data_IF_313215298827
#
_entry.id   IF_313215298827
#
_cell.length_a   1.000
_cell.length_b   1.000
_cell.length_c   1.000
_cell.angle_alpha   90.00
_cell.angle_beta   90.00
_cell.angle_gamma   90.00
#
_symmetry.space_group_name_H-M   'P 1'
#
loop_
_entity.id
_entity.type
_entity.pdbx_description
1 polymer ?
#
# COMPACT_ATOMS: atom_id res chain seq x y z
N UNK A 1 -16.43 -23.59 -21.41
CA UNK A 1 -16.26 -21.90 -20.17
C UNK A 1 -15.14 -22.26 -18.90
N UNK A 2 -16.50 -23.18 -18.42
CA UNK A 2 -15.47 -23.52 -17.01
C UNK A 2 -13.82 -23.93 -16.52
N UNK A 3 -12.99 -24.69 -17.25
CA UNK A 3 -12.20 -24.71 -16.84
C UNK A 3 -11.20 -23.84 -17.48
N UNK A 4 -11.22 -22.62 -18.12
CA UNK A 4 -10.44 -21.56 -18.85
C UNK A 4 -10.81 -20.48 -17.70
N UNK A 5 -11.42 -20.45 -16.70
CA UNK A 5 -11.75 -19.07 -15.83
C UNK A 5 -11.29 -19.80 -14.26
N UNK A 6 -11.24 -21.14 -14.01
CA UNK A 6 -10.36 -22.28 -12.89
C UNK A 6 -9.15 -21.96 -13.52
N UNK A 7 -8.45 -22.47 -14.68
CA UNK A 7 -6.98 -21.72 -14.80
C UNK A 7 -6.89 -20.70 -14.57
N UNK A 8 -7.12 -19.28 -14.93
CA UNK A 8 -6.98 -17.79 -14.63
C UNK A 8 -6.96 -17.62 -13.19
N UNK A 9 -7.85 -18.16 -12.00
CA UNK A 9 -7.91 -18.79 -11.21
C UNK A 9 -6.57 -19.15 -10.21
N UNK A 10 -6.62 -20.32 -10.66
CA UNK A 10 -5.68 -20.81 -10.19
C UNK A 10 -4.17 -20.65 -10.56
N UNK A 11 -4.03 -19.71 -11.70
CA UNK A 11 -2.11 -19.39 -12.02
C UNK A 11 -2.41 -18.22 -11.05
N UNK A 12 -3.17 -17.18 -11.04
CA UNK A 12 -3.67 -15.80 -10.05
C UNK A 12 -3.07 -16.58 -8.16
N UNK A 13 -3.61 -17.34 -8.17
CA UNK A 13 -3.16 -18.17 -6.58
C UNK A 13 -2.01 -18.74 -6.74
N UNK A 14 -1.32 -19.07 -7.42
CA UNK A 14 -0.04 -19.50 -7.47
C UNK A 14 0.45 -18.20 -7.53
N UNK A 15 0.89 -17.03 -8.36
CA UNK A 15 1.62 -16.22 -8.65
C UNK A 15 1.47 -15.52 -7.08
N UNK A 16 0.81 -15.50 -6.24
CA UNK A 16 0.30 -14.91 -5.41
C UNK A 16 1.14 -15.15 -3.80
N UNK A 17 0.43 -16.39 -3.77
CA UNK A 17 1.79 -17.46 -2.96
C UNK A 17 3.18 -17.60 -3.18
N UNK A 18 3.92 -17.24 -4.43
CA UNK A 18 4.88 -17.37 -4.98
C UNK A 18 5.48 -16.20 -4.34
N UNK A 19 5.02 -14.69 -4.18
CA UNK A 19 4.74 -13.72 -4.21
C UNK A 19 5.27 -13.45 -2.56
N UNK A 20 4.39 -13.72 -2.06
CA UNK A 20 4.08 -13.93 -0.37
C UNK A 20 5.49 -14.56 -0.19
N UNK A 21 5.50 -15.92 -0.43
CA UNK A 21 6.80 -16.68 -0.07
C UNK A 21 8.00 -15.88 0.02
N UNK A 22 8.33 -15.08 -1.22
CA UNK A 22 9.48 -14.51 -2.04
C UNK A 22 9.32 -13.30 -0.31
N UNK A 23 8.37 -12.01 -0.34
CA UNK A 23 8.37 -11.69 0.78
C UNK A 23 8.82 -11.81 2.55
N UNK A 24 8.36 -12.95 3.02
CA UNK A 24 8.26 -14.21 4.23
C UNK A 24 9.89 -14.04 4.39
N UNK A 25 10.45 -14.60 2.99
CA UNK A 25 11.81 -15.11 2.93
C UNK A 25 12.50 -14.26 3.26
N UNK A 26 12.08 -12.94 2.81
CA UNK A 26 13.65 -11.32 2.77
C UNK A 26 12.95 -11.08 4.13
N UNK A 27 11.61 -11.16 4.64
CA UNK A 27 11.66 -10.69 5.36
C UNK A 27 12.03 -11.17 7.12
N UNK A 28 12.24 -12.81 6.98
CA UNK A 28 12.86 -13.40 7.80
C UNK A 28 14.60 -12.99 7.45
N UNK A 29 14.84 -13.02 6.64
CA UNK A 29 16.76 -13.05 6.52
C UNK A 29 16.96 -11.65 7.27
N UNK A 30 16.14 -10.69 6.98
CA UNK A 30 16.50 -9.29 6.73
C UNK A 30 16.65 -9.27 8.52
N UNK A 31 14.97 -9.64 9.01
CA UNK A 31 14.87 -9.06 10.47
C UNK A 31 14.67 -10.43 11.51
N UNK A 32 15.01 -11.28 10.77
CA UNK A 32 15.44 -12.75 11.91
C UNK A 32 14.02 -12.95 12.91
N UNK A 33 12.89 -12.84 12.07
CA UNK A 33 11.49 -12.70 12.90
C UNK A 33 10.04 -12.77 11.60
N UNK A 34 9.08 -13.35 11.92
CA UNK A 34 8.01 -13.34 11.19
C UNK A 34 6.46 -11.97 11.89
N UNK A 35 6.38 -11.57 10.85
CA UNK A 35 5.43 -10.34 10.67
C UNK A 35 3.81 -11.14 10.16
N UNK A 36 3.00 -9.87 9.48
CA UNK A 36 1.86 -10.00 9.48
C UNK A 36 1.70 -9.49 8.22
N UNK A 37 1.00 -10.40 7.07
CA UNK A 37 0.90 -9.77 5.76
C UNK A 37 -0.10 -9.02 5.66
N UNK A 38 -0.25 -7.95 5.00
CA UNK A 38 -1.06 -6.79 4.31
C UNK A 38 -1.21 -6.85 2.66
N UNK A 39 -2.29 -6.68 2.17
CA UNK A 39 -2.29 -6.53 0.70
C UNK A 39 -3.27 -5.85 0.37
N UNK A 40 -3.46 -4.70 -0.68
CA UNK A 40 -4.53 -3.75 -0.82
C UNK A 40 -4.72 -3.69 -2.70
N UNK A 41 -5.61 -3.86 -3.51
CA UNK A 41 -5.61 -3.75 -4.82
C UNK A 41 -5.02 -2.42 -5.62
N UNK A 42 -4.19 -2.44 -6.74
CA UNK A 42 -4.24 -1.14 -7.87
C UNK A 42 -5.99 -1.67 -8.33
N UNK A 43 -6.34 -0.61 -8.86
CA UNK A 43 -7.21 0.44 -9.74
C UNK A 43 -6.98 0.16 -11.31
N UNK A 44 -7.90 -0.09 -11.85
CA UNK A 44 -8.46 0.46 -13.55
C UNK A 44 -9.56 1.40 -13.27
N UNK A 45 -9.08 2.80 -14.37
CA UNK A 45 -10.10 3.74 -14.66
C UNK A 45 -10.86 3.38 -15.72
N UNK A 46 -12.25 2.92 -15.96
CA UNK A 46 -12.74 2.96 -17.25
C UNK A 46 -13.55 3.81 -17.66
N UNK A 47 -13.82 5.15 -16.81
CA UNK A 47 -14.40 6.03 -17.15
C UNK A 47 -14.26 7.32 -16.78
N UNK A 48 -13.88 8.73 -16.77
CA UNK A 48 -13.69 9.64 -15.67
C UNK A 48 -12.56 10.63 -15.51
N UNK A 49 -11.00 10.07 -16.70
CA UNK A 49 -10.12 10.79 -16.92
C UNK A 49 -10.40 12.19 -16.40
N UNK A 50 -9.23 12.51 -15.71
CA UNK A 50 -8.89 14.02 -15.27
C UNK A 50 -10.22 14.35 -14.57
N UNK A 51 -11.33 14.08 -14.51
CA UNK A 51 -12.54 14.13 -13.82
C UNK A 51 -12.49 14.50 -12.17
N UNK A 52 -11.59 13.08 -11.98
CA UNK A 52 -11.62 13.20 -10.36
C UNK A 52 -11.08 14.72 -9.72
N UNK A 53 -9.95 15.17 -9.90
CA UNK A 53 -9.49 16.17 -9.19
C UNK A 53 -10.57 17.88 -9.51
N UNK A 54 -11.51 17.98 -10.34
CA UNK A 54 -12.28 18.45 -10.74
C UNK A 54 -13.70 18.60 -10.79
N UNK A 55 -14.15 17.69 -9.88
CA UNK A 55 -15.36 17.55 -9.32
C UNK A 55 -16.29 16.42 -9.95
N UNK A 56 -15.58 15.85 -11.02
CA UNK A 56 -16.29 15.12 -12.19
C UNK A 56 -16.74 13.44 -11.29
N UNK A 57 -17.42 12.76 -12.06
CA UNK A 57 -17.78 11.66 -11.50
C UNK A 57 -16.25 10.56 -12.57
N UNK A 58 -16.21 9.48 -11.73
CA UNK A 58 -15.13 8.50 -12.01
C UNK A 58 -16.05 6.91 -12.19
N UNK A 59 -15.24 6.30 -12.82
CA UNK A 59 -16.07 4.32 -12.74
C UNK A 59 -14.94 4.11 -12.31
N UNK A 60 -13.92 3.65 -11.06
CA UNK A 60 -12.88 3.30 -11.16
C UNK A 60 -13.45 1.36 -10.92
N UNK A 61 -12.56 0.86 -11.38
CA UNK A 61 -12.44 -0.71 -10.15
C UNK A 61 -11.22 -1.28 -9.91
N UNK A 62 -11.32 -2.01 -8.47
CA UNK A 62 -10.46 -2.53 -7.76
C UNK A 62 -9.65 -3.79 -9.27
N UNK A 63 -8.56 -4.14 -9.05
CA UNK A 63 -8.21 -5.22 -9.69
C UNK A 63 -7.58 -6.10 -9.17
N UNK A 64 -6.99 -7.44 -9.76
CA UNK A 64 -6.79 -8.34 -9.15
C UNK A 64 -4.87 -8.23 -8.93
N UNK A 65 -4.29 -7.02 -8.98
CA UNK A 65 -2.73 -6.96 -8.74
C UNK A 65 -3.13 -6.31 -7.73
N UNK A 66 -2.20 -6.01 -6.91
CA UNK A 66 -2.03 -4.87 -6.20
C UNK A 66 -0.42 -5.11 -5.09
N UNK A 67 -0.07 -4.62 -4.15
CA UNK A 67 0.46 -4.99 -3.49
C UNK A 67 0.30 -5.35 -2.16
N UNK A 68 1.96 -6.10 -2.01
CA UNK A 68 1.88 -6.98 -0.21
C UNK A 68 2.84 -6.44 -0.03
N UNK A 69 2.85 -6.50 1.62
CA UNK A 69 3.35 -5.86 2.61
C UNK A 69 3.39 -6.99 4.25
N UNK A 70 4.59 -7.94 4.09
CA UNK A 70 4.63 -8.45 5.58
C UNK A 70 5.84 -6.92 6.55
N UNK A 71 4.37 -6.91 7.58
CA UNK A 71 4.95 -6.04 8.57
C UNK A 71 4.55 -6.31 10.21
N UNK A 72 5.81 -5.70 11.11
CA UNK A 72 5.87 -6.11 12.59
C UNK A 72 6.77 -4.92 13.11
N UNK A 73 5.64 -4.61 14.04
CA UNK A 73 6.66 -3.64 15.08
C UNK A 73 7.61 -3.92 15.61
N UNK A 74 8.65 -3.08 15.67
CA UNK A 74 10.20 -3.78 16.15
C UNK A 74 10.51 -2.69 17.53
N UNK A 75 9.57 -1.83 17.99
CA UNK A 75 10.06 -1.66 19.80
C UNK A 75 10.56 -0.25 19.48
N UNK A 76 11.09 0.20 18.17
CA UNK A 76 11.94 1.52 18.26
C UNK A 76 10.88 2.67 18.02
N UNK A 77 11.31 3.88 17.37
CA UNK A 77 11.29 4.83 16.78
C UNK A 77 11.24 5.02 15.50
N UNK A 78 11.93 3.77 14.54
CA UNK A 78 12.60 3.70 13.54
C UNK A 78 11.60 2.51 12.92
N UNK A 79 10.91 3.20 10.88
CA UNK A 79 10.61 2.31 9.95
C UNK A 79 12.10 2.04 9.48
N UNK A 80 11.84 0.24 9.18
CA UNK A 80 12.97 -0.63 8.42
C UNK A 80 12.48 -1.10 7.18
N UNK A 81 12.33 -0.42 6.10
CA UNK A 81 11.51 -0.76 4.88
C UNK A 81 12.22 -1.65 4.30
N UNK A 82 12.28 -2.69 3.03
CA UNK A 82 12.98 -3.31 2.06
C UNK A 82 11.94 -3.50 1.14
N UNK A 83 12.11 -2.83 -0.38
CA UNK A 83 11.44 -3.36 -1.45
C UNK A 83 12.16 -4.11 -2.54
N UNK A 84 11.32 -5.32 -2.81
CA UNK A 84 12.00 -6.29 -3.34
C UNK A 84 11.97 -5.89 -4.90
N UNK A 85 10.80 -5.35 -5.13
CA UNK A 85 10.95 -5.00 -6.69
C UNK A 85 12.01 -3.79 -7.35
N UNK A 86 12.39 -3.51 -6.60
CA UNK A 86 13.57 -1.70 -6.65
C UNK A 86 14.95 -2.61 -5.75
N UNK A 87 14.67 -3.91 -5.19
CA UNK A 87 15.72 -4.17 -4.77
C UNK A 87 16.85 -3.62 -3.66
N UNK A 88 15.95 -2.28 -2.95
CA UNK A 88 16.45 -1.17 -2.36
C UNK A 88 15.67 -0.96 -1.03
N UNK A 89 16.69 -0.52 0.63
CA UNK A 89 16.37 -0.60 1.37
C UNK A 89 16.24 1.11 1.85
N UNK A 90 15.60 1.16 2.64
CA UNK A 90 15.27 2.47 3.18
C UNK A 90 14.83 2.47 4.76
N UNK A 91 16.14 3.37 5.46
CA UNK A 91 15.29 3.63 7.17
C UNK A 91 15.07 4.84 7.46
N UNK A 92 14.06 5.51 8.40
CA UNK A 92 13.67 6.72 8.28
C UNK A 92 12.87 6.77 10.13
N UNK A 93 13.00 7.85 10.80
CA UNK A 93 11.96 7.97 11.96
C UNK A 93 10.53 8.46 11.60
N UNK A 94 9.99 8.72 12.17
CA UNK A 94 8.56 9.19 12.23
C UNK A 94 8.54 10.89 12.66
N UNK A 95 9.48 11.91 12.61
CA UNK A 95 9.47 13.10 12.62
C UNK A 95 9.12 13.16 11.26
N UNK A 96 8.68 15.03 11.18
CA UNK A 96 9.13 15.68 9.46
C UNK A 96 9.89 15.78 9.54
N UNK A 97 11.28 15.97 10.15
CA UNK A 97 12.92 15.70 9.44
C UNK A 97 13.71 14.45 9.19
N UNK A 98 12.53 13.72 9.45
CA UNK A 98 12.99 12.12 9.21
C UNK A 98 12.51 11.69 7.30
N UNK A 99 12.26 12.73 6.62
CA UNK A 99 11.89 12.27 5.47
C UNK A 99 13.03 11.42 4.54
N UNK A 100 12.62 10.13 3.89
CA UNK A 100 13.02 9.61 3.58
C UNK A 100 13.52 10.19 1.95
N UNK A 101 14.86 10.27 1.26
CA UNK A 101 15.17 10.64 -0.11
C UNK A 101 14.69 9.90 -1.19
N UNK A 102 14.53 8.21 -0.62
CA UNK A 102 14.01 7.13 -1.89
C UNK A 102 12.61 7.11 -2.12
N UNK A 103 12.34 7.81 -2.93
CA UNK A 103 11.05 8.28 -3.33
C UNK A 103 9.83 7.71 -2.69
N UNK A 104 10.15 5.98 -3.10
CA UNK A 104 9.33 5.54 -2.96
C UNK A 104 8.85 4.85 -1.35
N UNK A 105 9.85 5.45 -0.75
CA UNK A 105 9.57 5.15 1.05
C UNK A 105 8.59 6.56 1.89
N UNK A 106 8.87 7.22 0.48
CA UNK A 106 7.52 8.55 0.99
C UNK A 106 6.45 8.42 1.15
N UNK A 107 5.85 7.51 0.27
CA UNK A 107 4.72 6.99 0.34
C UNK A 107 4.57 6.15 1.78
N UNK A 108 5.16 5.53 2.11
CA UNK A 108 5.27 4.68 3.80
C UNK A 108 5.40 5.80 4.70
N UNK A 109 6.08 6.41 4.56
CA UNK A 109 6.81 7.71 5.29
C UNK A 109 5.54 8.71 5.28
N UNK A 110 4.96 9.05 4.43
CA UNK A 110 3.77 9.96 4.31
C UNK A 110 2.32 9.62 5.26
N UNK A 111 2.14 8.17 4.80
CA UNK A 111 0.84 7.35 5.57
C UNK A 111 1.62 7.04 6.61
N UNK A 112 2.47 6.66 7.71
CA UNK A 112 2.48 7.30 9.10
C UNK A 112 2.64 8.81 9.36
N UNK A 113 3.33 9.59 8.79
CA UNK A 113 2.89 11.22 9.22
C UNK A 113 1.70 11.66 9.24
N UNK A 114 0.74 11.02 8.23
CA UNK A 114 -0.98 11.40 7.71
C UNK A 114 -1.73 10.70 9.35
N UNK A 115 -1.03 9.52 9.63
CA UNK A 115 -1.89 8.87 10.81
C UNK A 115 -1.36 9.70 12.16
N UNK A 116 -0.28 9.79 12.14
CA UNK A 116 0.13 10.49 13.60
C UNK A 116 -0.41 11.93 13.77
N UNK A 117 -0.73 12.94 12.57
CA UNK A 117 -1.11 14.03 12.31
C UNK A 117 -2.79 13.99 12.71
N UNK A 118 -3.62 12.78 12.54
CA UNK A 118 -5.05 12.73 13.30
C UNK A 118 -4.87 12.15 14.39
N UNK A 119 -3.89 11.97 15.18
CA UNK A 119 -3.47 11.18 16.19
C UNK A 119 -3.80 10.03 16.61
N UNK A 120 -3.26 8.93 15.96
CA UNK A 120 -3.10 7.70 15.66
C UNK A 120 -1.69 7.63 16.44
N UNK A 121 -1.37 6.93 17.26
CA UNK A 121 -0.09 6.36 18.15
C UNK A 121 0.48 5.27 17.75
N UNK A 122 1.29 5.48 16.99
CA UNK A 122 2.14 4.10 16.24
C UNK A 122 3.74 3.91 16.20
N UNK A 123 4.59 3.06 16.24
CA UNK A 123 5.60 3.24 16.58
C UNK A 123 6.09 2.48 15.41
N UNK A 124 7.66 2.69 15.75
CA UNK A 124 8.64 1.74 14.36
C UNK A 124 8.33 0.39 13.87
N UNK A 125 8.70 0.03 13.13
CA UNK A 125 8.23 -1.49 12.29
C UNK A 125 9.17 -1.76 11.17
N UNK A 126 9.14 -3.00 11.04
CA UNK A 126 9.72 -3.77 10.04
C UNK A 126 9.00 -4.22 8.58
N UNK A 127 9.76 -4.14 8.09
CA UNK A 127 8.67 -4.28 6.54
C UNK A 127 9.43 -4.53 5.49
N UNK A 128 8.96 -5.51 4.90
CA UNK A 128 9.39 -5.98 3.11
C UNK A 128 8.18 -5.88 2.37
N UNK A 129 8.40 -5.31 1.25
CA UNK A 129 7.08 -5.28 0.48
C UNK A 129 7.26 -5.85 -0.94
N UNK A 130 6.30 -6.56 -1.62
CA UNK A 130 6.31 -6.39 -3.22
C UNK A 130 5.00 -6.20 -3.99
N UNK A 131 5.00 -6.24 -5.22
CA UNK A 131 3.55 -5.58 -5.95
C UNK A 131 3.89 -6.68 -7.52
N UNK A 132 2.69 -6.94 -7.75
CA UNK A 132 2.66 -6.89 -9.44
C UNK A 132 1.58 -5.91 -10.13
N UNK A 133 1.59 -4.63 -9.55
CA UNK A 133 0.52 -3.82 -10.70
C UNK A 133 1.99 -3.13 -11.22
N UNK A 134 2.33 -3.24 -12.38
CA UNK A 134 2.82 -2.89 -13.55
C UNK A 134 3.00 -1.80 -13.29
N UNK A 135 4.65 -1.50 -13.55
CA UNK A 135 4.90 0.55 -13.42
C UNK A 135 4.57 1.13 -14.70
N UNK A 136 4.16 2.55 -14.08
CA UNK A 136 3.59 2.99 -14.95
C UNK A 136 2.30 2.79 -16.21
N UNK A 137 1.82 1.34 -15.82
CA UNK A 137 0.61 1.35 -16.59
C UNK A 137 -0.79 1.56 -16.36
N UNK A 138 -0.71 3.12 -15.40
CA UNK A 138 -1.59 3.99 -14.83
C UNK A 138 -2.78 2.94 -13.80
N UNK A 139 -2.35 1.55 -13.03
CA UNK A 139 -2.93 0.56 -12.19
C UNK A 139 -2.71 1.23 -10.99
N UNK A 140 -2.46 2.57 -10.18
CA UNK A 140 -2.01 3.23 -9.13
C UNK A 140 -1.55 2.20 -7.66
N UNK A 141 -0.16 1.66 -8.55
CA UNK A 141 0.40 1.34 -7.64
C UNK A 141 0.82 2.24 -5.97
N UNK A 142 0.91 3.54 -5.97
CA UNK A 142 1.01 4.08 -5.18
C UNK A 142 0.30 4.24 -4.41
N UNK A 143 -0.89 4.41 -4.67
CA UNK A 143 -2.47 4.17 -3.77
C UNK A 143 -2.90 3.02 -2.91
N UNK A 144 -2.29 1.37 -4.19
CA UNK A 144 -2.28 0.54 -3.20
C UNK A 144 -0.71 0.11 -2.45
N UNK A 145 -0.17 0.57 -2.71
CA UNK A 145 0.59 1.13 -1.51
C UNK A 145 0.32 1.24 -0.07
N UNK A 146 -0.34 2.56 -0.26
CA UNK A 146 -0.70 3.45 0.53
C UNK A 146 -2.06 2.96 1.48
N UNK A 147 -2.44 1.97 0.93
CA UNK A 147 -3.68 1.44 0.88
C UNK A 147 -3.17 0.35 1.87
N UNK A 148 -2.17 -0.54 1.32
CA UNK A 148 -1.39 -1.61 2.47
C UNK A 148 -1.15 -1.26 3.62
N UNK A 149 -0.49 -0.34 3.91
CA UNK A 149 0.46 0.46 5.12
C UNK A 149 -0.63 0.93 5.80
N UNK A 150 -1.87 1.83 5.50
CA UNK A 150 -2.59 2.37 6.22
C UNK A 150 -3.57 1.01 6.80
N UNK A 151 -3.92 0.08 6.19
CA UNK A 151 -4.20 -0.94 6.39
C UNK A 151 -3.67 -1.59 7.35
N UNK A 152 -2.53 -1.86 7.49
CA UNK A 152 -1.75 -2.56 8.16
C UNK A 152 -1.39 -1.75 9.48
N UNK A 153 -1.30 -0.62 9.31
CA UNK A 153 -0.71 0.24 11.11
C UNK A 153 -2.35 0.26 11.59
N UNK A 154 -3.63 0.30 10.94
CA UNK A 154 -4.75 0.66 11.76
C UNK A 154 -4.84 -0.75 12.34
N UNK A 155 -4.66 -1.55 11.51
CA UNK A 155 -4.79 -2.90 12.54
C UNK A 155 -3.80 -3.23 13.84
N UNK A 156 -2.63 -3.42 12.99
CA UNK A 156 -1.46 -3.24 14.24
C UNK A 156 -1.55 -2.55 15.25
N UNK A 157 -1.48 -1.23 15.65
CA UNK A 157 -1.95 -0.74 16.30
C UNK A 157 -3.25 -0.18 16.76
N UNK A 158 -4.25 -0.86 16.83
CA UNK A 158 -5.44 -1.13 17.01
C UNK A 158 -6.48 1.06 17.14
N UNK A 159 -6.17 1.60 15.54
CA UNK A 159 -6.44 2.61 16.24
C UNK A 159 -8.01 3.16 15.61
N UNK A 160 -8.35 1.99 14.79
CA UNK A 160 -10.08 2.59 14.88
C UNK A 160 -10.44 3.33 13.82
N UNK A 161 -9.26 3.55 12.62
CA UNK A 161 -9.55 4.28 11.63
C UNK A 161 -10.63 3.80 10.96
N UNK A 162 -11.62 4.74 10.24
CA UNK A 162 -12.45 4.06 9.16
C UNK A 162 -11.97 4.51 8.02
N UNK A 163 -12.62 2.86 6.98
CA UNK A 163 -12.42 3.31 5.38
C UNK A 163 -12.24 4.52 4.38
N UNK A 164 -13.05 5.64 5.04
CA UNK A 164 -13.13 6.84 4.28
C UNK A 164 -12.00 7.75 4.71
N UNK A 165 -11.29 7.50 6.00
CA UNK A 165 -10.21 7.68 6.27
C UNK A 165 -9.04 7.77 5.97
N UNK A 166 -9.08 5.71 5.78
CA UNK A 166 -7.66 5.72 5.35
C UNK A 166 -7.40 6.08 3.94
N UNK A 167 -8.70 6.04 3.24
CA UNK A 167 -8.47 6.46 1.63
C UNK A 167 -7.79 8.50 1.97
N UNK A 168 -8.36 8.94 2.58
CA UNK A 168 -8.21 10.45 2.47
C UNK A 168 -6.54 10.13 3.02
N UNK A 169 -5.75 9.30 4.13
CA UNK A 169 -4.31 9.07 4.55
C UNK A 169 -4.00 8.69 3.37
N UNK A 170 -4.23 8.36 2.73
CA UNK A 170 -3.54 7.87 0.92
C UNK A 170 -3.45 8.93 0.37
N UNK A 171 -4.78 9.96 0.15
CA UNK A 171 -4.92 11.14 -0.66
C UNK A 171 -3.75 12.37 -0.34
N UNK A 172 -3.60 12.33 1.17
CA UNK A 172 -3.03 13.79 1.97
C UNK A 172 -1.65 12.85 2.01
N UNK A 173 -1.02 11.87 1.55
CA UNK A 173 0.07 11.29 1.65
C UNK A 173 0.85 11.90 0.22
N UNK A 174 -0.06 11.41 -0.48
CA UNK A 174 0.15 11.91 -2.17
C UNK A 174 0.73 13.20 -2.14
N UNK A 175 -0.05 14.20 -1.72
CA UNK A 175 -0.48 15.97 -1.76
C UNK A 175 1.42 16.59 -1.49
N UNK A 176 1.01 15.95 0.28
CA UNK A 176 2.10 16.60 1.43
C UNK A 176 3.27 16.37 1.25
N UNK A 177 3.93 14.47 0.73
CA UNK A 177 4.91 13.66 0.88
C UNK A 177 5.30 13.50 -0.48
N UNK A 178 4.80 13.46 -1.22
CA UNK A 178 5.14 12.84 -2.78
C UNK A 178 5.33 14.00 -4.00
N UNK A 179 4.26 15.11 -3.60
CA UNK A 179 4.18 16.18 -4.26
C UNK A 179 3.70 15.70 -5.30
N UNK A 180 2.05 15.05 -5.51
CA UNK A 180 1.36 14.51 -6.27
C UNK A 180 0.49 15.12 -6.20
N UNK A 181 -0.56 15.89 -6.78
CA UNK A 181 -1.79 16.65 -6.32
C UNK A 181 -2.84 15.38 -7.54
N UNK A 182 -3.10 15.10 -6.80
CA UNK A 182 -4.74 13.66 -7.06
C UNK A 182 -5.64 13.90 -6.66
N UNK A 183 -6.48 13.46 -7.00
CA UNK A 183 -8.15 13.25 -6.51
C UNK A 183 -8.02 12.10 -5.62
N UNK A 184 -9.26 11.66 -5.10
CA UNK A 184 -9.48 10.53 -3.84
C UNK A 184 -9.69 9.41 -4.92
N UNK A 185 -10.07 8.69 -6.17
CA UNK A 185 -10.30 8.19 -6.61
C UNK A 185 -9.43 6.66 -6.61
N UNK A 186 -8.18 7.06 -6.53
CA UNK A 186 -7.36 5.90 -6.85
C UNK A 186 -7.25 5.08 -5.53
N UNK A 187 -7.29 6.20 -4.36
CA UNK A 187 -6.99 5.51 -3.37
C UNK A 187 -8.74 4.74 -2.52
N UNK A 188 -9.50 5.27 -2.78
CA UNK A 188 -11.22 5.24 -2.84
C UNK A 188 -11.37 3.57 -3.53
N UNK A 189 -10.94 3.47 -4.41
CA UNK A 189 -10.89 2.15 -5.14
C UNK A 189 -10.21 1.26 -4.62
N UNK A 190 -9.12 1.25 -4.33
CA UNK A 190 -8.19 0.57 -3.68
C UNK A 190 -8.50 0.28 -2.02
N UNK A 191 -9.51 0.89 -1.00
CA UNK A 191 -10.22 0.68 -0.06
C UNK A 191 -11.06 -0.04 -0.03
N UNK A 192 -11.80 0.32 -0.84
CA UNK A 192 -13.19 0.02 -0.54
C UNK A 192 -13.92 -0.89 -1.72
N UNK A 193 -12.80 -1.73 -2.84
CA UNK A 193 -12.69 -2.29 -3.69
C UNK A 193 -12.88 -3.81 -3.02
N UNK A 194 -14.04 -4.50 -3.64
CA UNK A 194 -14.37 -6.09 -3.16
C UNK A 194 -14.52 -7.00 -4.46
N UNK A 195 -14.21 -8.15 -4.67
CA UNK A 195 -14.24 -8.77 -5.64
C UNK A 195 -15.82 -9.22 -5.76
N UNK A 196 -16.22 -9.44 -7.25
CA UNK A 196 -17.61 -9.52 -7.39
C UNK A 196 -18.24 -8.51 -7.72
N UNK A 197 -17.87 -7.22 -6.97
CA UNK A 197 -18.90 -5.86 -7.03
C UNK A 197 -18.55 -4.83 -7.92
#
# INVERSE_FOLDING_TARGET
MDNFFLFIQLFTLIKLSIMQQKIRTKFKELFNTEGSLYTSPGRINLIGEHTDYNGGFVFPGAVDKGMIAEIKPNGTGKVRAFSIDLNDYAEFGLTEEDAPSASWARYIFGVCREIIKRGGNIQGFDTVFAGDVPLGAGMSSSAALESTYAFALNDLFSLNIDKFELAKIGQATEHNYCGVNCGIMDQFASVFGKAGS
#
